data_IF_664802581393
#
_entry.id   IF_664802581393
#
_cell.length_a   1.000
_cell.length_b   1.000
_cell.length_c   1.000
_cell.angle_alpha   90.00
_cell.angle_beta   90.00
_cell.angle_gamma   90.00
#
_symmetry.space_group_name_H-M   'P 1'
#
loop_
_entity.id
_entity.type
_entity.pdbx_description
1 polymer ?
#
# COMPACT_ATOMS: atom_id res chain seq x y z
N UNK A 1 -14.74 -6.14 8.70
CA UNK A 1 -13.46 -5.51 8.38
C UNK A 1 -13.05 -4.25 8.97
N UNK A 2 -12.05 -4.16 8.45
CA UNK A 2 -11.38 -2.84 8.76
C UNK A 2 -11.41 -1.97 7.52
N UNK A 3 -12.53 -0.82 8.52
CA UNK A 3 -12.93 0.65 7.38
C UNK A 3 -11.96 1.63 7.30
N UNK A 4 -11.10 1.90 5.98
CA UNK A 4 -10.02 3.27 6.16
C UNK A 4 -10.69 4.35 6.01
N UNK A 5 -11.62 4.46 6.02
CA UNK A 5 -11.97 5.93 5.88
C UNK A 5 -12.76 6.33 7.34
N UNK A 6 -12.97 5.21 8.57
CA UNK A 6 -13.29 5.54 9.84
C UNK A 6 -12.09 5.90 11.07
N UNK A 7 -10.84 6.77 10.40
CA UNK A 7 -10.08 6.79 11.19
C UNK A 7 -10.21 7.83 12.19
N UNK A 8 -9.86 7.72 13.39
CA UNK A 8 -9.30 8.73 14.57
C UNK A 8 -8.09 8.70 15.43
N UNK A 9 -7.35 9.07 15.90
CA UNK A 9 -6.32 9.13 16.07
C UNK A 9 -6.35 9.72 18.37
N UNK A 10 -6.69 8.79 19.23
CA UNK A 10 -6.84 8.85 20.55
C UNK A 10 -5.38 8.62 21.69
N UNK A 11 -5.10 9.30 22.25
CA UNK A 11 -3.86 8.50 23.25
C UNK A 11 -2.60 8.42 22.54
N UNK A 12 -2.50 9.36 21.13
CA UNK A 12 -1.15 9.11 20.18
C UNK A 12 -1.22 7.93 19.63
N UNK A 13 -2.63 7.00 19.74
CA UNK A 13 -3.09 5.46 18.94
C UNK A 13 -4.21 6.17 17.63
N UNK A 14 -3.61 5.76 16.76
CA UNK A 14 -4.75 5.33 15.55
C UNK A 14 -5.64 4.27 15.56
N UNK A 15 -6.98 4.89 15.63
CA UNK A 15 -8.31 3.51 16.02
C UNK A 15 -8.96 3.56 14.33
N UNK A 16 -9.26 2.38 13.93
CA UNK A 16 -10.05 1.88 13.08
C UNK A 16 -11.43 1.41 13.52
N UNK A 17 -12.25 1.57 12.93
CA UNK A 17 -13.82 1.13 12.73
C UNK A 17 -13.81 -0.04 11.59
N UNK A 18 -14.68 -1.30 12.41
CA UNK A 18 -15.26 -2.03 11.39
C UNK A 18 -16.36 -1.68 10.90
N UNK A 19 -16.12 -2.35 9.32
CA UNK A 19 -17.27 -1.70 8.22
C UNK A 19 -18.51 -2.16 8.74
N UNK A 20 -18.74 -3.46 9.16
CA UNK A 20 -19.73 -4.18 9.98
C UNK A 20 -20.36 -4.13 11.30
N UNK A 21 -19.70 -4.14 12.09
CA UNK A 21 -20.27 -3.97 13.50
C UNK A 21 -19.14 -2.48 14.09
N UNK A 22 -20.30 -1.43 14.28
CA UNK A 22 -20.22 0.00 14.68
C UNK A 22 -19.95 0.07 15.94
N UNK A 23 -19.75 -1.39 16.80
CA UNK A 23 -19.17 -1.46 18.28
C UNK A 23 -17.27 -2.36 18.17
N UNK A 24 -17.06 -2.54 16.82
CA UNK A 24 -15.92 -2.84 16.92
C UNK A 24 -15.00 -2.20 16.13
N UNK A 25 -13.72 -2.21 17.07
CA UNK A 25 -12.60 -1.01 16.39
C UNK A 25 -10.83 -1.64 16.80
N UNK A 26 -10.66 -1.59 15.98
CA UNK A 26 -8.79 -2.27 15.72
C UNK A 26 -7.86 -0.75 16.16
N UNK A 27 -7.07 -1.57 17.01
CA UNK A 27 -5.81 -0.22 17.25
C UNK A 27 -4.74 -0.10 16.30
N UNK A 28 -4.29 0.59 16.34
CA UNK A 28 -2.80 0.51 15.73
C UNK A 28 -1.87 1.35 16.69
N UNK A 29 -0.64 0.74 16.97
CA UNK A 29 0.52 1.62 18.09
C UNK A 29 0.92 2.78 17.12
N UNK A 30 1.12 3.53 17.86
CA UNK A 30 2.08 4.68 16.84
C UNK A 30 3.20 4.74 16.96
N UNK A 31 4.34 3.87 17.81
CA UNK A 31 5.51 3.68 18.19
C UNK A 31 5.93 2.55 18.05
N UNK A 32 7.34 1.92 17.62
CA UNK A 32 7.44 0.01 18.19
C UNK A 32 7.96 0.33 19.77
N UNK A 33 7.70 -0.04 20.50
CA UNK A 33 8.23 -0.06 22.20
C UNK A 33 9.51 -1.47 22.35
N UNK A 34 10.34 -1.44 23.33
CA UNK A 34 10.86 -2.21 23.94
C UNK A 34 10.27 -3.73 24.24
N UNK A 35 10.04 -4.44 23.93
CA UNK A 35 9.31 -5.85 24.77
C UNK A 35 9.78 -5.46 26.35
N UNK A 36 8.92 -5.46 27.36
CA UNK A 36 9.18 -5.55 29.04
C UNK A 36 8.95 -7.59 28.97
N UNK A 37 10.48 -6.90 30.02
CA UNK A 37 9.92 -8.52 30.64
C UNK A 37 9.25 -8.75 31.88
N UNK A 38 8.73 -9.88 32.35
CA UNK A 38 8.08 -10.22 33.80
C UNK A 38 8.53 -9.67 35.01
N UNK A 39 9.49 -9.28 34.89
CA UNK A 39 10.17 -8.13 35.97
C UNK A 39 9.80 -6.73 35.88
N UNK A 40 9.35 -6.01 34.71
CA UNK A 40 9.51 -4.75 34.42
C UNK A 40 9.98 -3.93 33.81
N UNK A 41 11.69 -5.14 33.16
CA UNK A 41 12.93 -4.70 32.98
C UNK A 41 12.42 -4.57 30.89
N UNK A 42 13.21 -3.94 30.25
CA UNK A 42 12.99 -3.95 29.17
C UNK A 42 14.14 -5.44 28.76
N UNK A 43 13.72 -6.20 27.50
CA UNK A 43 13.96 -7.29 26.74
C UNK A 43 15.35 -6.54 26.08
N UNK A 44 16.38 -6.03 26.47
CA UNK A 44 17.43 -5.14 25.95
C UNK A 44 18.57 -5.61 27.06
N UNK A 45 19.64 -6.33 25.76
CA UNK A 45 21.05 -6.81 26.53
C UNK A 45 22.39 -6.18 25.85
N UNK A 46 23.36 -5.67 26.13
CA UNK A 46 24.25 -5.30 25.41
C UNK A 46 25.58 -5.89 26.16
N UNK A 47 26.14 -6.42 25.70
CA UNK A 47 27.77 -7.34 25.86
C UNK A 47 28.63 -6.69 25.04
N UNK A 48 29.43 -6.08 25.38
CA UNK A 48 30.82 -5.68 25.06
C UNK A 48 32.00 -6.79 25.55
N UNK A 49 32.90 -7.36 24.51
CA UNK A 49 33.95 -8.12 25.05
C UNK A 49 35.36 -6.61 25.34
N UNK A 50 35.91 -7.39 26.52
CA UNK A 50 36.94 -6.55 27.16
C UNK A 50 38.28 -6.90 26.31
N UNK A 51 38.74 -8.23 25.49
CA UNK A 51 40.01 -7.69 24.24
C UNK A 51 38.80 -8.43 23.29
N UNK A 52 39.16 -7.70 22.12
CA UNK A 52 38.15 -8.23 20.81
C UNK A 52 39.08 -9.47 20.51
N UNK A 53 37.88 -10.33 20.01
CA UNK A 53 38.09 -11.54 19.37
C UNK A 53 38.79 -11.30 17.83
N UNK A 54 39.73 -11.74 17.71
CA UNK A 54 40.23 -11.91 16.33
C UNK A 54 39.36 -12.78 15.76
N UNK A 55 38.83 -13.00 14.65
CA UNK A 55 38.17 -13.80 13.92
C UNK A 55 39.17 -14.16 12.65
N UNK A 56 38.66 -15.23 12.25
CA UNK A 56 39.37 -16.12 10.92
C UNK A 56 39.68 -15.30 9.36
N UNK A 57 38.82 -14.41 9.42
CA UNK A 57 38.39 -13.15 8.35
C UNK A 57 38.89 -11.60 8.66
N UNK A 58 39.69 -11.83 9.55
CA UNK A 58 40.32 -10.46 9.77
C UNK A 58 39.60 -9.41 10.65
N UNK A 59 38.30 -9.30 10.27
CA UNK A 59 37.25 -8.91 11.61
C UNK A 59 37.69 -8.69 13.33
N UNK A 60 37.53 -7.88 13.63
CA UNK A 60 37.16 -7.48 15.10
C UNK A 60 36.17 -7.52 15.82
N UNK A 61 35.81 -8.57 16.12
CA UNK A 61 33.86 -8.78 17.07
C UNK A 61 34.48 -7.41 18.24
N UNK A 62 33.34 -6.72 18.16
CA UNK A 62 33.21 -5.81 19.36
C UNK A 62 32.35 -6.39 20.55
N UNK A 63 31.36 -6.59 20.58
CA UNK A 63 30.19 -6.98 21.17
C UNK A 63 29.23 -6.98 20.60
N UNK A 64 27.66 -7.99 21.51
CA UNK A 64 26.70 -8.23 21.09
C UNK A 64 25.51 -7.57 21.66
N UNK A 65 24.63 -6.82 20.75
CA UNK A 65 23.45 -6.59 21.38
C UNK A 65 22.35 -7.04 21.38
N UNK A 66 21.35 -8.06 22.16
CA UNK A 66 19.76 -8.39 21.41
C UNK A 66 19.06 -7.22 22.41
N UNK A 67 17.90 -7.25 21.44
CA UNK A 67 16.95 -6.71 22.02
C UNK A 67 15.85 -7.03 21.36
N UNK A 68 14.37 -7.15 22.03
CA UNK A 68 13.14 -7.99 21.90
C UNK A 68 12.49 -6.19 21.26
N UNK A 69 11.49 -6.34 20.03
CA UNK A 69 11.05 -5.15 20.03
C UNK A 69 9.58 -6.12 19.54
N UNK A 70 8.49 -4.82 20.83
CA UNK A 70 7.13 -5.06 20.63
C UNK A 70 6.39 -3.93 19.48
N UNK A 71 5.50 -4.51 18.61
CA UNK A 71 4.51 -3.46 18.22
C UNK A 71 2.94 -3.34 18.61
N UNK A 72 2.80 -2.94 19.74
CA UNK A 72 1.70 -3.44 20.84
C UNK A 72 1.11 -2.16 21.23
N UNK A 73 -0.08 -1.81 21.62
CA UNK A 73 -0.46 -0.73 22.64
C UNK A 73 -0.72 -1.23 24.02
N UNK A 74 -0.22 -0.53 24.89
CA UNK A 74 0.15 -0.69 26.45
C UNK A 74 -1.61 -0.55 26.55
N UNK A 75 -1.29 -1.98 27.85
CA UNK A 75 -2.99 -2.37 28.60
C UNK A 75 -3.42 -0.73 29.28
N UNK A 76 -2.32 0.17 30.01
CA UNK A 76 -2.86 1.40 30.50
C UNK A 76 -3.38 2.31 29.44
N UNK A 77 -2.86 2.53 27.76
CA UNK A 77 -3.58 3.59 26.48
C UNK A 77 -4.69 2.75 26.08
N UNK A 78 -4.93 1.39 26.49
CA UNK A 78 -5.79 0.45 25.70
C UNK A 78 -7.13 0.67 27.06
N UNK A 79 -6.99 0.97 28.15
CA UNK A 79 -8.04 0.90 29.00
C UNK A 79 -8.65 2.07 28.82
N UNK A 80 -7.96 3.11 28.78
CA UNK A 80 -8.22 4.61 28.74
C UNK A 80 -8.61 5.12 27.32
N UNK A 81 -8.56 4.22 25.94
CA UNK A 81 -9.17 4.24 25.24
C UNK A 81 -10.58 3.49 24.93
N UNK A 82 -10.48 2.14 25.82
CA UNK A 82 -11.89 1.90 25.97
C UNK A 82 -12.89 2.81 26.51
N UNK A 83 -12.38 3.23 27.09
CA UNK A 83 -13.09 3.68 28.36
C UNK A 83 -13.99 5.39 27.56
N UNK A 84 -13.30 5.66 26.29
CA UNK A 84 -13.45 6.86 25.95
C UNK A 84 -14.33 6.26 24.24
N UNK A 85 -13.59 5.36 23.97
CA UNK A 85 -14.63 4.26 23.19
C UNK A 85 -16.55 4.11 23.90
N UNK A 86 -16.15 3.71 24.77
CA UNK A 86 -17.39 3.56 25.82
C UNK A 86 -18.40 4.82 26.04
N UNK A 87 -18.11 5.78 26.17
CA UNK A 87 -18.58 7.01 26.31
C UNK A 87 -19.23 7.54 24.67
N UNK A 88 -18.44 7.63 23.57
CA UNK A 88 -18.88 7.67 22.40
C UNK A 88 -19.88 7.03 21.90
N UNK A 89 -19.90 5.71 22.09
CA UNK A 89 -20.91 4.67 21.66
C UNK A 89 -21.49 5.00 22.53
N UNK A 90 -22.32 5.38 23.84
CA UNK A 90 -23.53 5.55 24.67
C UNK A 90 -23.90 7.13 24.08
N UNK A 91 -23.53 7.65 23.83
CA UNK A 91 -23.41 9.05 23.11
C UNK A 91 -24.19 8.94 21.83
N UNK A 92 -23.55 7.88 20.84
CA UNK A 92 -23.84 7.38 19.69
C UNK A 92 -25.15 6.91 19.56
N UNK A 93 -25.51 6.44 20.69
CA UNK A 93 -26.78 4.88 20.52
C UNK A 93 -27.78 5.10 22.07
N UNK A 94 -28.02 6.66 22.33
CA UNK A 94 -28.58 7.12 23.40
C UNK A 94 -29.78 6.07 23.79
N UNK A 95 -30.53 5.42 23.00
CA UNK A 95 -31.78 4.58 23.29
C UNK A 95 -31.62 3.34 22.86
N UNK A 96 -30.25 2.74 23.07
CA UNK A 96 -30.25 0.80 23.52
C UNK A 96 -29.90 0.87 24.55
N UNK A 97 -30.69 -0.46 24.79
CA UNK A 97 -30.19 -1.03 26.13
C UNK A 97 -30.39 -2.55 26.39
N UNK A 98 -28.96 -2.89 26.69
CA UNK A 98 -28.03 -2.62 27.43
C UNK A 98 -27.39 -1.41 26.33
N UNK A 99 -26.54 -0.44 26.97
CA UNK A 99 -24.90 0.57 26.25
C UNK A 99 -24.52 -0.34 25.43
N UNK A 100 -24.22 -0.07 24.34
CA UNK A 100 -23.02 -1.38 23.23
C UNK A 100 -21.95 -0.53 24.02
N UNK A 101 -20.99 -1.42 24.00
CA UNK A 101 -19.52 -2.09 24.55
C UNK A 101 -18.72 -1.69 23.35
N UNK A 102 -17.60 -1.27 23.53
CA UNK A 102 -16.07 -1.42 22.61
C UNK A 102 -15.59 -2.42 22.35
N UNK A 103 -15.72 -2.93 21.68
CA UNK A 103 -14.89 -4.27 21.37
C UNK A 103 -14.01 -4.07 20.80
N UNK A 104 -12.54 -4.69 21.25
CA UNK A 104 -11.17 -4.40 20.44
C UNK A 104 -11.21 -6.08 19.94
N UNK A 105 -10.97 -5.76 18.53
CA UNK A 105 -10.74 -6.63 17.65
C UNK A 105 -9.04 -6.47 17.62
N UNK A 106 -8.57 -7.99 17.35
CA UNK A 106 -7.16 -8.33 16.91
C UNK A 106 -6.92 -7.57 15.49
N UNK A 107 -6.01 -6.96 14.84
CA UNK A 107 -5.45 -6.59 13.66
C UNK A 107 -4.60 -7.62 12.66
N UNK A 108 -5.56 -8.01 12.01
CA UNK A 108 -4.57 -9.20 11.33
C UNK A 108 -3.74 -8.70 10.36
N UNK A 109 -2.84 -8.78 10.12
CA UNK A 109 -1.50 -8.69 9.21
C UNK A 109 -1.22 -9.70 8.37
N UNK A 110 -1.36 -9.54 6.47
CA UNK A 110 -1.48 -10.04 5.97
C UNK A 110 0.11 -10.65 5.71
N UNK A 111 1.05 -9.43 5.49
CA UNK A 111 2.29 -9.43 5.37
C UNK A 111 3.31 -8.15 6.35
N UNK A 112 4.40 -8.63 6.90
CA UNK A 112 4.74 -7.47 7.46
C UNK A 112 6.43 -8.17 7.44
N UNK A 113 7.58 -7.14 7.53
CA UNK A 113 8.71 -7.22 7.69
C UNK A 113 9.22 -5.51 8.82
N UNK A 114 10.24 -6.26 9.64
CA UNK A 114 10.58 -5.10 10.79
C UNK A 114 12.43 -5.30 10.27
N UNK A 115 13.01 -4.16 10.25
CA UNK A 115 14.04 -3.78 9.89
C UNK A 115 14.69 -2.79 11.36
N UNK A 116 16.42 -3.35 11.06
CA UNK A 116 16.88 -2.18 11.91
C UNK A 116 17.83 -1.07 11.41
N UNK A 117 17.55 -0.03 11.58
CA UNK A 117 18.22 1.10 10.65
C UNK A 117 19.61 1.37 11.25
N UNK A 118 20.09 0.44 11.35
CA UNK A 118 21.61 0.58 12.12
C UNK A 118 22.25 -0.16 10.63
N UNK A 119 21.57 -0.74 9.86
CA UNK A 119 22.37 -1.06 8.66
C UNK A 119 22.83 -0.37 7.40
N UNK A 120 22.61 1.24 8.02
CA UNK A 120 22.78 2.22 6.64
C UNK A 120 24.42 2.82 7.59
N UNK A 121 24.36 2.79 8.52
CA UNK A 121 25.81 3.12 9.25
C UNK A 121 26.68 2.93 9.02
N UNK A 122 26.82 1.59 8.23
CA UNK A 122 27.96 0.95 7.51
C UNK A 122 28.43 -0.07 8.07
N UNK A 123 29.27 -1.01 7.05
CA UNK A 123 29.70 -2.51 7.51
C UNK A 123 31.09 -1.78 9.01
N UNK A 124 31.37 -0.52 9.06
CA UNK A 124 32.64 -0.07 9.99
C UNK A 124 31.72 -0.39 11.24
N UNK A 125 30.70 -0.05 11.70
CA UNK A 125 29.78 -0.36 13.27
C UNK A 125 28.98 -2.05 12.96
N UNK A 126 28.61 -2.11 12.43
CA UNK A 126 27.80 -3.12 12.38
C UNK A 126 28.73 -4.44 11.58
N UNK A 127 28.79 -5.65 11.74
CA UNK A 127 29.70 -6.68 11.55
C UNK A 127 28.30 -7.75 10.82
N UNK A 128 26.91 -7.63 11.57
CA UNK A 128 26.18 -8.56 11.21
C UNK A 128 24.60 -7.78 11.63
N UNK A 129 23.01 -8.09 11.29
CA UNK A 129 22.75 -7.95 12.09
C UNK A 129 21.59 -9.72 11.57
N UNK A 130 21.44 -10.12 12.83
CA UNK A 130 20.62 -11.38 12.90
C UNK A 130 19.18 -10.60 13.19
N UNK A 131 18.49 -11.27 12.24
CA UNK A 131 16.84 -10.64 12.66
C UNK A 131 16.09 -12.00 11.79
N UNK A 132 15.20 -12.90 12.39
CA UNK A 132 13.96 -13.06 11.43
C UNK A 132 13.00 -12.08 10.59
N UNK A 133 13.25 -12.21 9.39
CA UNK A 133 13.17 -10.74 8.63
C UNK A 133 11.40 -10.73 8.41
N UNK A 134 11.15 -11.30 9.45
CA UNK A 134 9.61 -11.16 9.36
C UNK A 134 8.98 -11.27 11.04
N UNK A 135 8.12 -9.90 11.51
CA UNK A 135 7.43 -10.15 12.99
C UNK A 135 6.18 -11.43 13.11
N UNK A 136 6.09 -11.56 13.97
CA UNK A 136 5.65 -12.45 14.61
C UNK A 136 4.01 -12.31 14.03
N UNK A 137 3.81 -11.63 13.33
CA UNK A 137 2.32 -10.91 12.48
C UNK A 137 0.98 -11.30 13.43
N UNK A 138 0.84 -12.05 14.51
CA UNK A 138 -0.20 -12.28 15.39
C UNK A 138 0.47 -11.64 16.86
N UNK A 139 -0.92 -11.32 17.89
CA UNK A 139 -0.19 -11.04 19.06
C UNK A 139 -0.07 -9.59 19.28
N UNK A 140 1.34 -9.67 19.85
CA UNK A 140 2.44 -8.22 20.25
C UNK A 140 2.96 -8.44 18.93
N UNK A 141 3.23 -8.76 17.93
CA UNK A 141 4.07 -8.41 16.59
C UNK A 141 5.23 -8.30 17.27
N UNK A 142 5.98 -9.64 18.35
CA UNK A 142 7.81 -9.33 18.48
C UNK A 142 7.98 -9.46 17.38
N UNK A 143 9.19 -9.12 17.20
CA UNK A 143 10.44 -9.24 16.19
C UNK A 143 11.52 -9.09 17.76
N UNK A 144 12.29 -10.31 17.45
CA UNK A 144 13.86 -10.25 18.29
C UNK A 144 14.78 -9.50 17.16
N UNK A 145 16.06 -8.98 17.85
CA UNK A 145 17.27 -8.90 16.81
C UNK A 145 18.19 -8.48 17.16
N UNK A 146 18.86 -9.67 17.18
CA UNK A 146 20.80 -9.59 17.08
C UNK A 146 21.58 -9.05 16.39
N UNK A 147 22.64 -7.97 17.08
CA UNK A 147 23.32 -7.32 16.03
C UNK A 147 25.13 -7.83 16.58
N UNK A 148 25.59 -7.85 15.91
CA UNK A 148 26.80 -8.17 16.18
C UNK A 148 27.33 -6.58 15.49
N UNK A 149 28.58 -6.05 16.55
CA UNK A 149 29.08 -5.23 16.53
C UNK A 149 30.64 -5.61 16.24
N UNK A 150 31.11 -4.39 15.45
CA UNK A 150 32.76 -4.34 15.65
C UNK A 150 33.29 -3.90 16.51
N UNK A 151 34.40 -3.69 17.36
CA UNK A 151 34.92 -2.82 18.07
C UNK A 151 34.87 -0.86 18.39
N UNK A 152 34.84 -0.58 17.56
CA UNK A 152 34.17 0.78 17.16
C UNK A 152 33.29 0.82 17.37
N UNK A 153 32.03 0.13 17.15
CA UNK A 153 30.73 0.08 17.43
C UNK A 153 30.43 -0.75 18.45
N UNK A 154 30.82 -1.16 18.64
CA UNK A 154 30.99 -2.19 20.23
C UNK A 154 31.01 -0.07 21.40
N UNK A 155 32.44 0.24 21.24
CA UNK A 155 32.75 1.63 22.29
C UNK A 155 31.95 2.59 21.76
N UNK A 156 31.26 2.86 20.42
CA UNK A 156 30.23 4.34 19.87
C UNK A 156 28.78 3.38 20.80
N UNK A 157 28.55 2.61 20.82
CA UNK A 157 27.15 2.05 21.16
C UNK A 157 26.95 2.44 23.03
N UNK A 158 28.35 2.11 23.03
CA UNK A 158 28.12 2.07 25.14
C UNK A 158 28.36 3.87 25.17
N UNK A 159 29.21 4.64 24.30
CA UNK A 159 29.00 6.01 24.90
C UNK A 159 27.48 6.80 24.49
N UNK A 160 26.78 5.88 23.53
CA UNK A 160 25.36 6.45 23.19
C UNK A 160 24.86 6.23 24.19
N UNK A 161 24.58 5.00 24.59
CA UNK A 161 24.07 4.25 25.78
C UNK A 161 24.14 4.95 26.97
N UNK A 162 25.33 5.31 27.60
CA UNK A 162 25.64 6.20 28.68
C UNK A 162 25.35 7.59 28.70
N UNK A 163 25.22 8.05 27.09
CA UNK A 163 24.74 9.57 27.43
C UNK A 163 22.90 9.84 27.24
N UNK A 164 22.60 8.84 27.66
CA UNK A 164 21.36 8.28 27.39
C UNK A 164 20.42 8.71 26.30
N UNK A 165 21.59 8.60 24.92
CA UNK A 165 20.95 8.93 23.37
C UNK A 165 20.21 7.53 22.68
N UNK A 166 19.25 7.62 22.18
CA UNK A 166 18.89 6.29 21.33
C UNK A 166 19.42 6.47 20.24
N UNK A 167 20.38 5.70 19.80
CA UNK A 167 20.93 5.63 18.35
C UNK A 167 20.20 4.50 17.69
N UNK A 168 19.22 3.63 18.13
CA UNK A 168 18.74 2.53 17.68
C UNK A 168 17.11 2.70 16.95
N UNK A 169 16.76 2.91 15.75
CA UNK A 169 15.60 2.88 15.18
C UNK A 169 14.84 1.73 14.85
N UNK A 170 14.00 1.48 14.77
CA UNK A 170 13.51 0.18 14.07
C UNK A 170 12.11 0.52 13.74
N UNK A 171 11.97 0.12 12.07
CA UNK A 171 11.18 -0.27 11.36
C UNK A 171 10.46 -1.06 11.04
N UNK A 172 8.74 -0.84 11.42
CA UNK A 172 7.86 -1.94 10.79
C UNK A 172 7.25 -1.62 9.86
N UNK A 173 7.10 -2.47 8.75
CA UNK A 173 6.54 -2.22 7.33
C UNK A 173 5.26 -3.18 7.68
N UNK A 174 4.33 -3.01 7.62
CA UNK A 174 2.84 -3.94 7.79
C UNK A 174 1.58 -3.37 7.03
N UNK A 175 1.64 -5.00 6.47
CA UNK A 175 0.17 -5.03 5.25
C UNK A 175 -0.96 -5.55 6.26
N UNK A 176 -2.14 -4.52 6.21
CA UNK A 176 -3.50 -5.20 6.44
C UNK A 176 -4.37 -5.07 5.67
N UNK A 177 -5.59 -6.29 5.40
CA UNK A 177 -6.90 -6.03 4.57
C UNK A 177 -7.49 -4.75 4.99
N UNK A 178 -7.98 -3.94 4.35
CA UNK A 178 -8.40 -2.97 4.46
C UNK A 178 -9.78 -2.78 3.17
N UNK A 179 -11.26 -2.38 4.26
CA UNK A 179 -12.00 -2.19 3.03
C UNK A 179 -11.82 -0.83 2.48
N UNK A 180 -12.13 -0.60 0.92
CA UNK A 180 -12.38 0.62 0.56
C UNK A 180 -13.52 1.38 0.86
N UNK A 181 -13.53 2.20 0.64
CA UNK A 181 -15.56 2.83 1.25
C UNK A 181 -16.29 2.64 -0.20
N UNK A 182 -17.20 2.67 -0.31
CA UNK A 182 -18.19 2.89 -1.87
C UNK A 182 -17.84 3.87 -2.58
N UNK A 183 -17.22 3.74 -4.07
CA UNK A 183 -16.71 4.57 -5.07
C UNK A 183 -17.77 4.55 -6.31
N UNK A 184 -17.99 5.99 -6.39
CA UNK A 184 -19.02 6.12 -7.70
C UNK A 184 -18.34 6.79 -8.66
N UNK A 185 -18.21 6.50 -9.60
CA UNK A 185 -17.34 6.71 -10.91
C UNK A 185 -18.41 7.09 -12.50
N UNK A 186 -18.33 8.16 -12.30
CA UNK A 186 -19.27 8.91 -13.28
C UNK A 186 -18.39 8.72 -14.79
N UNK A 187 -18.70 8.38 -15.40
CA UNK A 187 -17.71 7.77 -16.85
C UNK A 187 -18.68 8.98 -18.12
N UNK A 188 -17.85 10.03 -18.21
CA UNK A 188 -18.38 10.29 -19.63
C UNK A 188 -17.56 10.68 -20.90
N UNK A 189 -18.39 9.79 -21.66
CA UNK A 189 -17.92 9.75 -23.03
C UNK A 189 -18.63 10.84 -24.19
N UNK A 190 -17.67 11.76 -24.57
CA UNK A 190 -17.51 12.42 -25.96
C UNK A 190 -17.60 11.65 -27.08
N UNK A 191 -18.86 11.32 -27.97
CA UNK A 191 -18.68 10.84 -28.96
C UNK A 191 -18.52 11.37 -30.03
N UNK A 192 -17.99 12.82 -30.34
CA UNK A 192 -17.46 13.65 -31.41
C UNK A 192 -16.69 13.16 -32.52
N UNK A 193 -15.85 12.11 -32.21
CA UNK A 193 -14.82 11.89 -32.77
C UNK A 193 -14.85 10.20 -33.37
N UNK A 194 -16.58 9.59 -32.84
CA UNK A 194 -16.52 8.56 -33.49
C UNK A 194 -17.24 8.30 -35.19
N UNK A 195 -16.91 9.62 -35.56
CA UNK A 195 -17.86 9.53 -36.88
C UNK A 195 -16.76 9.83 -37.84
N UNK A 196 -15.16 10.44 -38.01
CA UNK A 196 -15.31 11.04 -38.68
C UNK A 196 -14.28 9.32 -39.56
N UNK A 197 -14.73 8.74 -39.94
CA UNK A 197 -14.13 7.51 -41.01
C UNK A 197 -15.15 7.08 -42.55
N UNK A 198 -15.16 8.07 -42.91
CA UNK A 198 -15.55 8.07 -44.62
C UNK A 198 -14.73 7.49 -45.53
N UNK A 199 -14.97 6.22 -46.26
CA UNK A 199 -14.17 5.94 -47.24
C UNK A 199 -14.52 6.30 -48.72
N UNK A 200 -14.03 7.14 -49.38
CA UNK A 200 -13.86 7.32 -50.71
C UNK A 200 -14.03 6.04 -51.86
N UNK A 201 -15.14 5.59 -52.06
CA UNK A 201 -15.29 4.76 -52.80
C UNK A 201 -15.46 5.36 -54.24
N UNK A 202 -14.01 5.42 -55.16
CA UNK A 202 -14.04 5.96 -56.68
C UNK A 202 -14.68 4.26 -57.47
N UNK A 203 -16.12 4.09 -57.97
CA UNK A 203 -16.26 3.33 -59.03
C UNK A 203 -16.34 4.35 -60.25
N UNK A 204 -15.29 3.39 -61.29
CA UNK A 204 -15.36 3.66 -62.65
C UNK A 204 -16.02 2.55 -63.26
N UNK A 205 -17.33 3.51 -63.65
CA UNK A 205 -17.88 1.92 -64.97
C UNK A 205 -17.87 3.04 -66.28
N UNK A 206 -17.21 1.65 -66.82
CA UNK A 206 -17.03 1.97 -68.31
C UNK A 206 -18.05 1.67 -69.18
N UNK A 207 -18.93 2.22 -69.72
CA UNK A 207 -20.33 1.85 -70.25
C UNK A 207 -19.61 2.03 -71.94
N UNK A 208 -19.17 0.89 -72.62
CA UNK A 208 -18.46 0.65 -73.45
C UNK A 208 -19.76 0.72 -74.33
N UNK A 209 -20.67 1.83 -74.91
CA UNK A 209 -21.19 1.64 -75.97
C UNK A 209 -20.60 1.39 -77.20
N UNK A 210 -20.95 0.49 -78.26
CA UNK A 210 -20.42 0.65 -79.61
C UNK A 210 -20.17 2.32 -80.47
N UNK A 211 -21.07 2.48 -80.42
CA UNK A 211 -21.65 3.99 -80.94
C UNK A 211 -20.40 5.21 -80.63
N UNK A 212 -20.04 5.03 -79.40
CA UNK A 212 -18.89 6.09 -78.85
C UNK A 212 -17.54 6.05 -78.77
N UNK A 213 -17.31 4.84 -79.83
CA UNK A 213 -15.80 4.93 -80.28
C UNK A 213 -15.24 6.02 -81.38
N UNK A 214 -16.08 5.86 -82.11
CA UNK A 214 -15.94 6.60 -83.94
C UNK A 214 -15.89 7.85 -83.85
N UNK A 215 -16.88 8.58 -82.96
CA UNK A 215 -16.69 10.41 -82.61
C UNK A 215 -15.64 10.10 -81.66
N UNK A 216 -15.11 9.45 -80.97
CA UNK A 216 -14.07 10.08 -80.10
C UNK A 216 -12.53 10.04 -80.53
N UNK A 217 -12.31 9.24 -81.96
CA UNK A 217 -11.38 9.23 -82.48
C UNK A 217 -10.97 10.52 -83.72
N UNK A 218 -12.43 11.33 -84.26
CA UNK A 218 -11.97 12.19 -85.10
C UNK A 218 -12.18 13.55 -84.14
N UNK A 219 -12.84 13.91 -82.72
CA UNK A 219 -13.13 14.94 -82.26
C UNK A 219 -12.56 15.31 -80.76
N UNK A 220 -11.53 14.73 -80.10
CA UNK A 220 -10.83 14.66 -79.56
C UNK A 220 -11.56 15.40 -78.08
N UNK A 221 -12.43 14.69 -77.42
CA UNK A 221 -13.32 15.29 -76.16
C UNK A 221 -12.98 14.16 -75.38
N UNK A 222 -12.82 14.46 -74.03
CA UNK A 222 -13.22 13.52 -73.05
C UNK A 222 -14.04 14.57 -71.94
N UNK A 223 -15.49 14.25 -72.31
CA UNK A 223 -15.79 14.63 -71.14
C UNK A 223 -16.16 13.63 -70.11
N UNK A 224 -15.80 14.35 -68.55
CA UNK A 224 -16.14 13.23 -67.43
C UNK A 224 -16.92 14.10 -66.28
N UNK A 225 -18.02 13.14 -66.44
CA UNK A 225 -18.76 13.38 -65.27
C UNK A 225 -18.27 13.38 -63.77
N UNK A 226 -18.40 13.72 -63.30
CA UNK A 226 -17.78 13.56 -61.27
C UNK A 226 -19.54 13.61 -60.95
N UNK A 227 -19.98 12.89 -60.81
CA UNK A 227 -20.94 12.36 -59.90
C UNK A 227 -20.68 11.67 -58.70
N UNK A 228 -20.30 12.82 -57.43
CA UNK A 228 -20.44 12.66 -56.03
C UNK A 228 -21.64 12.43 -55.41
N UNK A 229 -21.80 10.87 -54.98
CA UNK A 229 -22.90 10.26 -54.22
C UNK A 229 -22.56 10.49 -53.01
N UNK A 230 -23.05 10.96 -52.04
CA UNK A 230 -22.55 10.71 -50.65
C UNK A 230 -23.99 10.46 -50.24
N UNK A 231 -23.80 9.12 -50.13
CA UNK A 231 -24.90 8.11 -49.01
C UNK A 231 -24.18 8.12 -47.66
N UNK A 232 -24.89 8.05 -46.84
CA UNK A 232 -24.87 8.61 -45.12
C UNK A 232 -25.57 6.66 -45.08
N UNK A 233 -24.23 5.78 -43.88
CA UNK A 233 -24.60 4.61 -43.93
C UNK A 233 -26.27 4.08 -43.52
N UNK A 234 -26.77 5.11 -43.33
CA UNK A 234 -28.41 5.10 -43.17
C UNK A 234 -29.04 4.53 -44.49
N UNK A 235 -28.83 4.49 -45.62
CA UNK A 235 -29.32 4.20 -46.71
C UNK A 235 -29.13 2.90 -47.11
N UNK A 236 -27.61 2.64 -46.34
CA UNK A 236 -27.61 0.81 -46.68
C UNK A 236 -27.57 0.25 -45.95
N UNK A 237 -28.10 0.67 -44.56
CA UNK A 237 -29.39 -0.32 -43.71
C UNK A 237 -30.14 -0.36 -43.56
N UNK A 238 -31.11 0.41 -44.89
CA UNK A 238 -32.25 0.14 -45.32
C UNK A 238 -32.95 -1.06 -46.20
N UNK A 239 -31.42 -0.90 -47.52
CA UNK A 239 -31.33 -1.80 -48.59
C UNK A 239 -31.06 -3.53 -47.59
N UNK A 240 -30.31 -3.70 -46.93
CA UNK A 240 -29.90 -4.70 -46.15
C UNK A 240 -31.40 -5.43 -45.28
N UNK A 241 -32.03 -4.70 -45.11
CA UNK A 241 -33.20 -5.58 -44.49
C UNK A 241 -34.41 -6.20 -45.36
N UNK A 242 -34.00 -7.07 -45.97
CA UNK A 242 -35.15 -8.44 -46.43
C UNK A 242 -34.71 -9.56 -46.60
N UNK A 243 -34.57 -10.50 -45.59
CA UNK A 243 -34.11 -11.72 -45.75
C UNK A 243 -33.65 -12.52 -44.25
#
# INVERSE_FOLDING_TARGET
MLAIDKIRVLEGITIYSDDEDETKFYLMPDVPRFRMNDTGKPSFAYYKYRMPIDRTDGSKGGGFLVCDVEFSVTEEKRAAIVKKLNEELAQRFPNRDPKPEAKIGAMTYTKGTAKLNIENIGEKFVEGVFNPGKPSLYGRNITPFTVELTDLGATFFEQALQNQGGFVQVAYDLYAPVKLPPIEVHIWFIASKFLEFTQDFTKRTRRQGAFASVWRWFFGGTSGNRTTINQSMEEEAREYQWG
#
